data_IF_895871710516
#
_entry.id   IF_895871710516
#
_cell.length_a   1.000
_cell.length_b   1.000
_cell.length_c   1.000
_cell.angle_alpha   90.00
_cell.angle_beta   90.00
_cell.angle_gamma   90.00
#
_symmetry.space_group_name_H-M   'P 1'
#
loop_
_entity.id
_entity.type
_entity.pdbx_description
1 polymer ?
#
# COMPACT_ATOMS: atom_id res chain seq x y z
N UNK A 1 -13.95 -10.94 -8.49
CA UNK A 1 -13.03 -10.82 -8.84
C UNK A 1 -12.06 -11.80 -7.76
N UNK A 2 -12.58 -12.59 -6.55
CA UNK A 2 -11.20 -13.32 -6.19
C UNK A 2 -11.49 -14.73 -6.84
N UNK A 3 -12.36 -14.97 -7.50
CA UNK A 3 -12.96 -16.31 -7.97
C UNK A 3 -12.00 -17.27 -8.66
N UNK A 4 -10.97 -16.49 -9.06
CA UNK A 4 -9.55 -17.80 -9.53
C UNK A 4 -9.16 -18.25 -8.62
N UNK A 5 -8.84 -17.53 -7.17
CA UNK A 5 -8.24 -18.32 -6.31
C UNK A 5 -9.87 -18.75 -5.15
N UNK A 6 -10.47 -19.06 -4.91
CA UNK A 6 -10.80 -19.51 -3.91
C UNK A 6 -11.06 -18.80 -2.99
N UNK A 7 -11.08 -20.21 -2.08
CA UNK A 7 -11.33 -19.81 -0.75
C UNK A 7 -9.10 -19.65 0.30
N UNK A 8 -8.47 -19.96 -0.47
CA UNK A 8 -7.34 -19.83 -0.02
C UNK A 8 -7.39 -18.03 0.15
N UNK A 9 -7.82 -17.62 -1.63
CA UNK A 9 -7.38 -16.30 -1.10
C UNK A 9 -8.78 -15.19 -0.23
N UNK A 10 -9.56 -15.60 -0.18
CA UNK A 10 -10.56 -15.20 1.20
C UNK A 10 -9.55 -15.17 2.51
N UNK A 11 -9.38 -16.08 2.84
CA UNK A 11 -8.48 -16.67 3.98
C UNK A 11 -7.21 -15.29 4.43
N UNK A 12 -6.20 -15.75 3.30
CA UNK A 12 -5.40 -14.81 3.30
C UNK A 12 -5.78 -13.03 3.53
N UNK A 13 -7.13 -12.86 2.95
CA UNK A 13 -7.51 -11.43 3.06
C UNK A 13 -7.93 -11.34 4.16
N UNK A 14 -8.82 -11.98 4.84
CA UNK A 14 -9.18 -12.11 6.23
C UNK A 14 -8.69 -11.02 7.57
N UNK A 15 -7.26 -11.32 7.51
CA UNK A 15 -6.15 -10.54 8.47
C UNK A 15 -5.38 -9.32 7.38
N UNK A 16 -5.06 -9.15 6.15
CA UNK A 16 -5.10 -7.87 5.89
C UNK A 16 -6.50 -7.00 6.32
N UNK A 17 -7.30 -7.02 5.88
CA UNK A 17 -8.46 -6.31 5.93
C UNK A 17 -8.57 -5.93 7.51
N UNK A 18 -8.04 -6.96 8.29
CA UNK A 18 -8.06 -6.15 9.97
C UNK A 18 -6.92 -5.61 10.68
N UNK A 19 -5.46 -5.67 9.39
CA UNK A 19 -4.65 -4.24 9.61
C UNK A 19 -4.73 -3.82 9.02
N UNK A 20 -5.58 -3.25 8.30
CA UNK A 20 -5.70 -2.30 7.17
C UNK A 20 -7.05 -1.20 8.05
N UNK A 21 -8.04 -2.00 8.88
CA UNK A 21 -8.42 -1.22 10.05
C UNK A 21 -8.07 -1.00 11.06
N UNK A 22 -7.02 -1.58 11.60
CA UNK A 22 -6.14 -1.01 12.34
C UNK A 22 -4.98 0.24 12.19
N UNK A 23 -4.63 0.19 11.07
CA UNK A 23 -3.87 1.07 10.72
C UNK A 23 -4.11 1.94 10.14
N UNK A 24 -5.38 2.53 10.28
CA UNK A 24 -6.47 3.44 9.51
C UNK A 24 -6.91 4.15 10.61
N UNK A 25 -7.16 5.39 10.56
CA UNK A 25 -7.64 6.58 11.44
C UNK A 25 -8.80 7.08 10.72
N UNK A 26 -10.04 7.88 11.53
CA UNK A 26 -10.44 8.38 10.36
C UNK A 26 -9.83 10.20 11.31
N UNK A 27 -9.86 11.14 10.07
CA UNK A 27 -9.44 12.46 10.88
C UNK A 27 -10.38 12.67 11.79
N UNK A 28 -9.95 13.71 12.73
CA UNK A 28 -10.94 14.94 13.55
C UNK A 28 -11.98 15.68 12.62
N UNK A 29 -11.09 15.81 11.77
CA UNK A 29 -12.63 16.50 11.19
C UNK A 29 -13.67 15.87 10.75
N UNK A 30 -13.83 14.41 10.65
CA UNK A 30 -14.60 13.27 10.22
C UNK A 30 -16.00 13.74 11.11
N UNK A 31 -16.58 14.53 11.01
CA UNK A 31 -18.14 14.66 11.77
C UNK A 31 -19.10 13.56 11.75
N UNK A 32 -18.59 12.41 11.42
CA UNK A 32 -20.01 12.05 10.30
C UNK A 32 -19.94 10.37 10.67
N UNK A 33 -19.11 9.38 11.22
CA UNK A 33 -18.19 8.48 11.40
C UNK A 33 -18.42 8.28 12.38
N UNK A 34 -18.98 7.52 13.32
CA UNK A 34 -19.03 6.58 14.55
C UNK A 34 -17.80 5.94 14.46
N UNK A 35 -17.32 5.26 13.48
CA UNK A 35 -16.96 3.95 13.34
C UNK A 35 -15.86 3.89 11.93
N UNK A 36 -15.12 3.42 12.46
CA UNK A 36 -13.77 3.41 10.80
C UNK A 36 -14.54 2.51 9.63
N UNK A 37 -13.66 2.75 8.62
CA UNK A 37 -14.20 2.30 7.08
C UNK A 37 -14.17 0.62 7.31
N UNK A 38 -14.82 0.02 6.65
CA UNK A 38 -14.67 -0.95 6.33
C UNK A 38 -13.52 -1.22 5.05
N UNK A 39 -13.37 -2.29 4.51
CA UNK A 39 -12.08 -2.53 3.39
C UNK A 39 -12.86 -3.19 2.24
N UNK A 40 -12.56 -3.12 1.22
CA UNK A 40 -12.74 -4.00 -0.06
C UNK A 40 -11.43 -4.16 -0.97
N UNK A 41 -11.03 -5.01 -1.25
CA UNK A 41 -10.09 -5.82 -2.60
C UNK A 41 -10.66 -5.50 -3.83
N UNK A 42 -9.79 -4.16 -3.90
CA UNK A 42 -10.58 -3.57 -5.32
C UNK A 42 -9.92 -4.38 -6.55
N UNK A 43 -8.30 -4.78 -6.04
CA UNK A 43 -7.60 -5.05 -7.28
C UNK A 43 -6.61 -6.65 -6.59
N UNK A 44 -6.48 -7.66 -7.54
CA UNK A 44 -5.26 -8.35 -7.09
C UNK A 44 -4.84 -9.20 -8.09
N UNK A 45 -3.85 -9.51 -7.96
CA UNK A 45 -3.33 -10.38 -9.17
C UNK A 45 -1.78 -11.17 -8.73
N UNK A 46 -1.24 -12.40 -9.27
CA UNK A 46 -0.21 -13.14 -9.00
C UNK A 46 1.01 -12.20 -9.88
N UNK A 47 1.85 -12.56 -9.07
CA UNK A 47 3.28 -12.34 -10.10
C UNK A 47 3.99 -13.63 -9.77
N UNK A 48 4.53 -14.05 -11.03
CA UNK A 48 5.77 -15.24 -11.19
C UNK A 48 6.76 -14.42 -11.62
N UNK A 49 7.82 -13.65 -10.78
CA UNK A 49 9.22 -13.64 -11.77
C UNK A 49 10.28 -14.64 -11.61
N UNK A 50 10.69 -14.53 -13.09
CA UNK A 50 11.69 -15.49 -13.18
C UNK A 50 13.13 -14.19 -13.27
N UNK A 51 14.26 -15.40 -13.41
CA UNK A 51 15.64 -14.35 -13.71
C UNK A 51 15.38 -13.49 -14.73
N UNK A 52 15.71 -12.13 -14.54
CA UNK A 52 15.96 -11.09 -15.39
C UNK A 52 14.37 -10.13 -15.39
N UNK A 53 13.41 -10.46 -14.52
CA UNK A 53 12.14 -9.62 -13.79
C UNK A 53 12.69 -8.78 -13.17
N UNK A 54 11.26 -7.73 -13.29
CA UNK A 54 11.47 -6.57 -12.25
C UNK A 54 10.18 -6.36 -12.50
N UNK A 55 9.61 -4.88 -11.65
CA UNK A 55 9.03 -4.23 -11.90
C UNK A 55 9.62 -3.02 -12.05
N UNK A 56 9.12 -1.75 -12.70
CA UNK A 56 9.14 -0.72 -12.52
C UNK A 56 8.98 0.12 -11.68
N UNK A 57 9.43 1.33 -11.28
CA UNK A 57 8.70 2.36 -10.33
C UNK A 57 7.45 2.60 -10.81
N UNK A 58 6.39 2.36 -10.19
CA UNK A 58 5.29 2.98 -10.56
C UNK A 58 4.62 3.35 -8.58
N UNK A 59 3.34 3.34 -8.56
CA UNK A 59 2.32 3.65 -7.90
C UNK A 59 1.00 3.16 -8.09
N UNK A 60 -0.02 3.29 -7.07
CA UNK A 60 -0.79 2.57 -7.83
C UNK A 60 -1.97 3.91 -7.46
N UNK A 61 -2.56 4.89 -8.44
CA UNK A 61 -3.12 5.68 -8.92
C UNK A 61 -5.34 4.91 -8.56
N UNK A 62 -5.60 6.29 -7.38
CA UNK A 62 -6.79 5.73 -6.97
C UNK A 62 -7.40 4.85 -5.91
N UNK A 63 -6.16 4.19 -5.81
CA UNK A 63 -6.02 3.46 -4.25
C UNK A 63 -5.26 3.86 -2.95
N UNK A 64 -6.30 3.17 -1.89
CA UNK A 64 -6.03 4.13 -0.73
C UNK A 64 -4.65 2.97 -0.03
N UNK A 65 -5.03 1.76 0.14
CA UNK A 65 -3.73 1.22 0.37
C UNK A 65 -3.52 -0.21 -0.89
N UNK A 66 -1.94 -0.13 -1.07
CA UNK A 66 -1.80 -1.14 -1.84
C UNK A 66 -0.91 -2.43 -0.63
N UNK A 67 -0.65 -3.09 -1.74
CA UNK A 67 0.09 -4.50 -0.78
C UNK A 67 0.70 -5.65 -1.28
N UNK A 68 1.48 -6.25 -0.55
CA UNK A 68 1.91 -7.71 -1.77
C UNK A 68 2.41 -8.60 -0.50
N UNK A 69 1.52 -9.97 -0.78
CA UNK A 69 1.90 -11.42 -0.04
C UNK A 69 2.73 -12.35 -0.31
N UNK A 70 3.75 -12.41 -0.31
CA UNK A 70 5.20 -13.13 -0.71
C UNK A 70 5.23 -15.02 -0.70
N UNK A 71 4.02 -15.93 -1.62
CA UNK A 71 4.20 -16.93 -1.46
C UNK A 71 5.18 -17.74 -1.39
N UNK A 72 6.15 -16.98 -2.09
CA UNK A 72 7.73 -17.74 -2.16
C UNK A 72 8.66 -16.45 -3.21
N UNK A 73 9.58 -16.22 -1.88
CA UNK A 73 10.67 -15.60 -2.54
C UNK A 73 11.65 -15.68 -3.23
N UNK A 74 11.74 -16.98 -3.64
CA UNK A 74 12.74 -17.84 -4.39
C UNK A 74 14.08 -17.85 -3.70
N UNK A 75 15.23 -17.04 -4.39
CA UNK A 75 16.30 -16.79 -3.78
C UNK A 75 16.69 -15.54 -3.42
N UNK A 76 15.35 -14.64 -3.04
CA UNK A 76 15.77 -13.48 -2.51
C UNK A 76 16.02 -13.49 -1.03
N UNK A 77 17.53 -12.97 -0.69
CA UNK A 77 18.11 -12.92 0.27
C UNK A 77 19.34 -11.54 0.56
N UNK A 78 19.62 -10.58 1.56
CA UNK A 78 20.17 -9.50 1.41
C UNK A 78 21.54 -9.53 1.33
N UNK A 79 22.11 -10.90 1.64
CA UNK A 79 23.49 -11.19 1.21
C UNK A 79 24.53 -12.14 -0.09
N UNK A 80 23.07 -12.69 -0.83
CA UNK A 80 23.15 -13.41 -1.96
C UNK A 80 23.48 -12.26 -3.20
N UNK A 81 22.76 -10.84 -3.03
CA UNK A 81 22.54 -10.14 -4.01
C UNK A 81 21.66 -10.74 -4.99
N UNK A 82 20.88 -11.34 -5.10
CA UNK A 82 20.13 -11.79 -6.20
C UNK A 82 18.59 -11.37 -6.24
N UNK A 83 18.79 -9.94 -5.99
CA UNK A 83 18.14 -8.76 -6.14
C UNK A 83 16.29 -9.33 -5.94
N UNK A 84 15.01 -8.80 -6.44
CA UNK A 84 14.04 -9.18 -6.02
C UNK A 84 12.88 -8.13 -4.81
N UNK A 85 14.50 -7.24 -4.06
CA UNK A 85 13.64 -6.65 -3.29
C UNK A 85 12.57 -5.87 -3.66
N UNK A 86 11.34 -5.50 -2.81
CA UNK A 86 10.87 -4.24 -3.12
C UNK A 86 11.69 -2.62 -2.79
N UNK A 87 11.51 -2.08 -3.42
CA UNK A 87 12.20 -0.85 -3.04
C UNK A 87 11.21 0.23 -2.88
N UNK A 88 11.57 0.63 -1.86
CA UNK A 88 9.98 2.11 -1.60
C UNK A 88 10.96 3.31 -1.63
N UNK A 89 10.46 4.28 -2.32
CA UNK A 89 11.15 5.58 -2.45
C UNK A 89 10.53 6.83 -1.68
N UNK A 90 11.40 7.05 -0.98
CA UNK A 90 11.00 8.27 -0.25
C UNK A 90 10.26 9.42 -1.01
N UNK A 91 8.79 10.23 -0.78
CA UNK A 91 7.82 10.94 -1.59
C UNK A 91 8.44 11.84 -1.96
N UNK A 92 9.49 12.87 -1.07
CA UNK A 92 10.19 13.98 -1.28
C UNK A 92 11.40 13.81 -2.62
N UNK A 93 12.07 12.64 -2.84
CA UNK A 93 12.51 11.90 -3.54
C UNK A 93 14.66 12.62 -3.38
N UNK A 94 15.25 13.11 -4.12
CA UNK A 94 16.32 13.23 -3.99
C UNK A 94 16.37 14.95 -3.01
N UNK A 95 15.53 15.33 -2.89
CA UNK A 95 15.33 17.23 -2.53
C UNK A 95 16.06 17.24 -1.50
N UNK A 96 15.95 16.61 -0.66
CA UNK A 96 16.39 16.71 1.02
C UNK A 96 17.91 16.26 0.65
N UNK A 97 18.34 15.54 0.18
CA UNK A 97 20.17 15.10 0.27
C UNK A 97 21.13 15.91 -0.85
N UNK A 98 20.27 16.64 -2.02
CA UNK A 98 20.35 17.26 -3.08
C UNK A 98 21.68 18.62 -3.59
N UNK A 99 21.56 19.81 -2.08
CA UNK A 99 22.37 20.48 -1.75
C UNK A 99 24.15 20.09 -0.70
N UNK A 100 23.52 19.25 -0.20
CA UNK A 100 24.75 18.86 0.71
C UNK A 100 24.67 17.45 1.33
N UNK A 101 25.00 16.36 0.31
CA UNK A 101 24.47 14.91 0.54
C UNK A 101 25.65 14.41 1.86
N UNK A 102 25.79 14.81 2.25
CA UNK A 102 27.21 14.63 3.49
C UNK A 102 26.54 14.94 4.60
N UNK A 103 25.47 15.75 4.51
CA UNK A 103 24.61 16.34 5.98
C UNK A 103 23.58 15.35 5.89
N UNK A 104 23.01 15.17 7.19
CA UNK A 104 21.52 14.77 7.48
C UNK A 104 20.50 15.42 8.74
N UNK A 105 19.37 15.52 8.68
CA UNK A 105 18.50 16.13 9.76
C UNK A 105 18.99 14.93 10.94
N UNK A 106 19.15 15.72 12.34
CA UNK A 106 19.14 14.73 13.74
C UNK A 106 17.75 14.26 14.33
N UNK A 107 16.56 15.23 13.60
CA UNK A 107 15.07 14.79 13.88
C UNK A 107 14.59 13.10 13.56
N UNK A 108 14.43 12.77 14.22
CA UNK A 108 13.70 11.49 13.79
C UNK A 108 13.02 10.96 12.69
N UNK A 109 12.35 11.98 12.39
CA UNK A 109 10.90 12.22 10.95
C UNK A 109 11.62 12.26 10.13
N UNK A 110 12.74 12.91 10.05
CA UNK A 110 13.73 13.42 8.78
C UNK A 110 15.26 12.62 8.64
N UNK A 111 15.52 11.80 9.66
CA UNK A 111 16.65 11.41 9.45
C UNK A 111 17.20 10.45 7.66
N UNK A 112 16.27 9.92 7.22
CA UNK A 112 16.19 8.95 6.58
C UNK A 112 15.36 9.56 5.40
N UNK A 113 15.49 10.94 5.45
CA UNK A 113 14.87 12.14 4.02
C UNK A 113 15.28 11.54 2.88
N UNK A 114 15.15 11.71 2.11
CA UNK A 114 15.49 11.51 0.59
C UNK A 114 15.91 10.15 0.29
N UNK A 115 15.58 9.30 1.00
CA UNK A 115 17.11 7.70 1.37
C UNK A 115 15.59 6.66 0.47
N UNK A 116 16.10 6.17 0.08
CA UNK A 116 15.04 4.89 -0.47
C UNK A 116 15.30 3.73 0.24
N UNK A 117 14.59 3.03 0.96
CA UNK A 117 14.00 1.65 1.54
C UNK A 117 13.75 0.50 1.14
N UNK A 118 14.89 -0.53 0.85
CA UNK A 118 15.30 -1.64 0.25
C UNK A 118 14.58 -3.05 1.08
N UNK A 119 13.30 -3.62 0.74
CA UNK A 119 12.88 -4.44 1.88
C UNK A 119 13.18 -5.96 1.01
N UNK A 120 14.01 -6.82 1.79
CA UNK A 120 14.13 -8.23 1.55
C UNK A 120 13.26 -9.07 2.72
N UNK A 121 12.17 -9.30 1.67
CA UNK A 121 10.86 -10.28 1.73
C UNK A 121 11.48 -11.56 2.29
N UNK A 122 10.76 -12.20 3.27
CA UNK A 122 10.28 -13.79 3.31
C UNK A 122 8.77 -14.33 3.11
N UNK A 123 8.97 -15.93 2.79
CA UNK A 123 7.66 -16.53 2.71
C UNK A 123 7.05 -16.03 3.32
N UNK A 124 5.81 -16.27 3.16
CA UNK A 124 4.73 -15.79 4.21
C UNK A 124 4.56 -14.66 4.92
N UNK A 125 5.08 -13.47 4.16
CA UNK A 125 4.92 -12.17 4.88
C UNK A 125 3.70 -11.62 4.55
N UNK A 126 3.52 -10.11 4.47
CA UNK A 126 2.43 -9.69 3.88
C UNK A 126 2.71 -7.94 4.20
N UNK A 127 2.98 -7.00 2.94
CA UNK A 127 3.38 -5.78 3.07
C UNK A 127 1.92 -5.01 2.98
N UNK A 128 1.59 -3.99 4.02
CA UNK A 128 0.84 -2.92 3.10
C UNK A 128 1.08 -1.83 3.87
N UNK A 129 1.01 -0.92 2.44
CA UNK A 129 1.43 0.28 2.30
C UNK A 129 0.44 1.30 1.26
N UNK A 130 0.91 2.65 1.82
CA UNK A 130 -0.27 3.83 1.08
C UNK A 130 -0.15 3.48 -0.48
N UNK A 131 -1.49 3.10 -1.00
CA UNK A 131 -1.27 3.56 -2.68
C UNK A 131 -0.67 4.76 -3.79
N UNK A 132 -0.39 5.11 -2.91
CA UNK A 132 0.70 6.65 -3.35
C UNK A 132 2.04 6.89 -3.19
N UNK A 133 2.32 5.53 -2.72
CA UNK A 133 3.87 5.47 -2.10
C UNK A 133 4.05 4.70 -3.22
N UNK A 134 5.28 5.03 -3.67
CA UNK A 134 6.25 5.26 -5.09
C UNK A 134 6.98 3.90 -5.12
N UNK A 135 7.30 2.94 -5.84
CA UNK A 135 7.60 1.56 -5.68
C UNK A 135 8.04 1.06 -6.47
N UNK A 136 9.34 0.06 -6.29
CA UNK A 136 9.44 -1.04 -7.87
C UNK A 136 10.10 -2.25 -7.47
N UNK A 137 10.05 -2.87 -8.04
CA UNK A 137 10.84 -4.32 -7.66
C UNK A 137 12.04 -4.97 -8.33
N UNK A 138 13.11 -4.95 -7.90
CA UNK A 138 14.76 -4.88 -8.36
C UNK A 138 14.36 -6.22 -8.93
N UNK A 139 15.64 -5.53 -10.41
CA UNK A 139 15.48 -6.84 -11.20
C UNK A 139 15.84 -8.63 -10.08
N UNK A 140 15.10 -9.61 -10.59
CA UNK A 140 15.17 -10.50 -9.89
C UNK A 140 16.46 -11.54 -10.29
N UNK A 141 17.61 -12.49 -9.92
CA UNK A 141 18.48 -13.01 -10.50
C UNK A 141 18.68 -14.41 -10.16
N UNK A 142 18.00 -14.97 -9.52
CA UNK A 142 17.92 -15.93 -8.86
C UNK A 142 17.24 -16.94 -10.04
N UNK A 143 17.24 -18.19 -9.91
CA UNK A 143 16.94 -19.92 -10.89
C UNK A 143 15.38 -20.10 -10.78
N UNK A 144 14.95 -20.47 -9.37
CA UNK A 144 13.80 -20.77 -8.37
C UNK A 144 13.27 -19.11 -8.67
N UNK A 145 11.40 -19.11 -9.30
CA UNK A 145 10.79 -18.24 -9.64
C UNK A 145 9.97 -17.55 -8.07
N UNK A 146 10.12 -16.28 -8.27
CA UNK A 146 10.08 -15.33 -7.30
C UNK A 146 7.82 -15.27 -7.32
N UNK A 147 7.40 -15.90 -6.32
CA UNK A 147 5.88 -15.89 -6.68
C UNK A 147 5.40 -14.61 -5.41
N UNK A 148 4.94 -14.17 -5.69
CA UNK A 148 4.12 -12.80 -4.86
C UNK A 148 2.33 -12.98 -5.87
N UNK A 149 1.51 -12.20 -4.41
CA UNK A 149 0.21 -12.08 -4.42
C UNK A 149 0.21 -10.51 -4.30
N UNK A 150 0.14 -9.33 -5.25
CA UNK A 150 0.21 -8.09 -4.97
C UNK A 150 -1.88 -7.70 -4.88
N UNK A 151 -2.88 -7.03 -4.29
CA UNK A 151 -3.82 -6.21 -4.63
C UNK A 151 -3.85 -4.82 -4.14
N UNK A 152 -4.83 -4.07 -3.89
CA UNK A 152 -5.23 -2.86 -3.87
C UNK A 152 -6.10 -2.81 -2.73
N UNK A 153 -6.54 -1.78 -1.89
CA UNK A 153 -7.71 -2.08 -0.75
C UNK A 153 -8.35 -0.46 -0.99
N UNK A 154 -9.52 -0.42 -1.30
CA UNK A 154 -10.17 1.07 -0.85
C UNK A 154 -11.00 0.78 -0.01
N UNK A 155 -11.14 2.13 1.07
CA UNK A 155 -12.60 2.37 1.74
C UNK A 155 -13.97 1.96 1.53
N UNK A 156 -14.54 1.25 2.34
CA UNK A 156 -15.88 0.84 2.24
C UNK A 156 -16.85 2.06 2.62
N UNK A 157 -17.09 3.16 2.26
CA UNK A 157 -17.79 4.52 2.82
C UNK A 157 -19.22 4.05 3.08
N UNK A 158 -19.90 3.68 3.58
CA UNK A 158 -20.92 3.14 4.24
C UNK A 158 -21.96 4.94 4.38
N UNK A 159 -22.72 5.09 3.32
CA UNK A 159 -23.50 6.37 3.29
C UNK A 159 -24.09 6.24 4.46
N UNK A 160 -24.34 7.18 5.85
CA UNK A 160 -24.85 7.37 6.62
C UNK A 160 -26.62 8.03 6.14
N UNK A 161 -27.31 7.88 6.39
CA UNK A 161 -29.03 8.37 6.16
C UNK A 161 -28.31 10.00 6.59
N UNK A 162 -28.95 10.55 4.90
CA UNK A 162 -29.05 12.15 4.88
C UNK A 162 -29.64 12.54 5.70
N UNK A 163 -29.64 13.19 6.52
CA UNK A 163 -30.36 13.90 8.10
C UNK A 163 -30.92 14.75 7.18
N UNK A 164 -32.14 14.61 6.82
CA UNK A 164 -33.21 15.84 6.36
C UNK A 164 -32.77 17.08 6.25
N UNK A 165 -31.81 17.58 7.47
CA UNK A 165 -32.03 18.93 7.80
C UNK A 165 -31.75 20.48 6.91
N UNK A 166 -31.40 19.81 5.68
CA UNK A 166 -31.12 21.11 4.73
C UNK A 166 -32.49 21.55 3.54
N UNK A 167 -33.68 21.00 3.53
CA UNK A 167 -34.90 21.12 2.42
C UNK A 167 -35.47 21.99 3.84
N UNK A 168 -35.26 23.11 4.59
CA UNK A 168 -36.23 24.00 5.40
C UNK A 168 -35.66 25.22 5.22
N UNK A 169 -34.34 25.86 4.66
CA UNK A 169 -33.54 26.88 4.39
C UNK A 169 -34.21 27.71 3.46
N UNK A 170 -34.95 27.23 2.62
CA UNK A 170 -35.25 28.02 1.38
C UNK A 170 -36.53 28.00 0.49
N UNK A 171 -37.58 28.37 1.86
CA UNK A 171 -39.10 28.00 1.99
C UNK A 171 -39.93 29.66 2.34
N UNK A 172 -38.53 30.45 2.86
CA UNK A 172 -39.36 32.00 3.37
C UNK A 172 -38.40 33.24 3.03
N UNK A 173 -38.89 33.75 1.52
CA UNK A 173 -39.22 35.25 1.55
C UNK A 173 -39.99 35.64 0.74
N UNK A 174 -41.25 35.69 0.13
CA UNK A 174 -41.81 36.51 -0.80
C UNK A 174 -43.24 36.99 -0.39
N UNK A 175 -42.78 38.68 0.63
CA UNK A 175 -43.84 39.27 0.36
C UNK A 175 -43.36 40.83 -0.21
#
# INVERSE_FOLDING_TARGET
MMDWAGSPLRELFAPVIEVAKQVTTLSDRCRHAARGPDWEVVEVWANVQRNGGTNAAHSHPGSFWAGVYYVDVGEVCPTLGKGGELQIYDPRGCLPRMLAPYLQYSMTELHDAGTSISYSPAAGQCLLFPGWLFHAVNTYRGTAPRISVAFNLDPVLQQGPLSSAHADAVGGSRR
#
